data_IF_274426146044
#
_entry.id   IF_274426146044
#
_cell.length_a   1.000
_cell.length_b   1.000
_cell.length_c   1.000
_cell.angle_alpha   90.00
_cell.angle_beta   90.00
_cell.angle_gamma   90.00
#
_symmetry.space_group_name_H-M   'P 1'
#
loop_
_entity.id
_entity.type
_entity.pdbx_description
1 polymer ?
#
# COMPACT_ATOMS: atom_id res chain seq x y z
N UNK A 1 -22.89 -7.57 -10.01
CA UNK A 1 -21.60 -7.58 -10.49
C UNK A 1 -20.61 -6.24 -9.43
N UNK A 2 -19.44 -6.79 -9.14
CA UNK A 2 -18.78 -6.11 -8.29
C UNK A 2 -18.25 -5.04 -8.97
N UNK A 3 -17.92 -3.74 -8.58
CA UNK A 3 -16.85 -2.59 -9.19
C UNK A 3 -15.48 -3.09 -9.18
N UNK A 4 -15.16 -3.55 -7.63
CA UNK A 4 -13.44 -4.68 -7.59
C UNK A 4 -13.58 -5.74 -7.98
N UNK A 5 -12.16 -5.99 -9.05
CA UNK A 5 -12.04 -7.49 -9.48
C UNK A 5 -11.29 -8.51 -8.42
N UNK A 6 -11.02 -7.64 -7.41
CA UNK A 6 -10.26 -8.28 -6.31
C UNK A 6 -11.25 -7.61 -5.02
N UNK A 7 -11.89 -8.29 -3.92
CA UNK A 7 -12.77 -7.09 -2.77
C UNK A 7 -11.23 -6.49 -2.00
N UNK A 8 -10.32 -7.50 -2.15
CA UNK A 8 -9.46 -7.06 -1.16
C UNK A 8 -7.64 -7.38 -1.54
N UNK A 9 -7.35 -6.50 -0.78
CA UNK A 9 -5.64 -6.56 -1.17
C UNK A 9 -4.60 -6.42 -0.41
N UNK A 10 -3.96 -7.68 -0.41
CA UNK A 10 -3.37 -8.55 0.56
C UNK A 10 -1.60 -7.46 0.28
N UNK A 11 -1.16 -7.17 1.24
CA UNK A 11 0.16 -7.06 1.02
C UNK A 11 1.09 -8.27 1.97
N UNK A 12 2.48 -8.59 1.57
CA UNK A 12 2.89 -9.32 2.12
C UNK A 12 3.70 -9.00 3.44
N UNK A 13 3.87 -9.53 4.28
CA UNK A 13 4.82 -8.81 5.38
C UNK A 13 5.83 -8.69 4.69
N UNK A 14 6.36 -7.00 5.28
CA UNK A 14 6.91 -6.10 5.05
C UNK A 14 8.35 -5.17 5.92
N UNK A 15 9.06 -5.78 5.58
CA UNK A 15 10.46 -5.57 6.20
C UNK A 15 10.39 -3.81 6.91
N UNK A 16 11.09 -3.84 8.32
CA UNK A 16 11.06 -2.26 8.59
C UNK A 16 12.21 -1.58 7.93
N UNK A 17 12.32 -0.42 7.38
CA UNK A 17 12.60 0.11 6.40
C UNK A 17 12.45 0.22 5.11
N UNK A 18 11.54 -1.07 4.75
CA UNK A 18 11.38 -1.44 3.49
C UNK A 18 10.15 -1.10 2.94
N UNK A 19 8.99 -1.10 1.56
CA UNK A 19 8.08 -0.99 1.15
C UNK A 19 7.58 -1.81 0.07
N UNK A 20 6.23 -2.13 -0.02
CA UNK A 20 5.33 -2.51 -0.82
C UNK A 20 4.89 -2.31 -1.44
N UNK A 21 4.70 -2.64 -2.63
CA UNK A 21 3.30 -1.50 -3.78
C UNK A 21 2.73 -3.08 -4.54
N UNK A 22 1.03 -2.41 -4.55
CA UNK A 22 0.03 -2.52 -5.08
C UNK A 22 -0.87 -2.14 -6.03
N UNK A 23 -1.14 -2.77 -6.68
CA UNK A 23 -2.13 -1.90 -7.94
C UNK A 23 -3.39 -2.42 -7.39
N UNK A 24 -4.62 -1.95 -7.53
CA UNK A 24 -5.95 -2.50 -7.68
C UNK A 24 -6.80 -2.33 -9.24
N UNK A 25 -7.37 -3.39 -9.87
CA UNK A 25 -7.96 -3.37 -10.76
C UNK A 25 -9.78 -3.22 -10.51
N UNK A 26 -9.62 -2.18 -11.34
CA UNK A 26 -11.46 -2.12 -11.01
C UNK A 26 -12.27 -2.29 -12.44
N UNK A 27 -13.19 -2.56 -12.40
CA UNK A 27 -14.47 -2.75 -13.63
C UNK A 27 -15.32 -2.36 -13.97
N UNK A 28 -15.96 -1.91 -14.80
CA UNK A 28 -17.26 -0.67 -15.01
C UNK A 28 -18.15 -1.89 -14.94
N UNK A 29 -19.22 -2.04 -14.34
CA UNK A 29 -20.17 -3.14 -14.56
C UNK A 29 -21.47 -2.93 -15.28
N UNK A 30 -21.43 -0.90 -15.68
CA UNK A 30 -22.55 -0.43 -16.42
C UNK A 30 -22.74 -0.44 -18.16
N UNK A 31 -23.13 0.45 -18.53
CA UNK A 31 -23.21 0.40 -19.83
C UNK A 31 -23.00 1.70 -20.71
N UNK A 32 -22.47 2.61 -19.79
CA UNK A 32 -21.91 3.59 -20.00
C UNK A 32 -20.46 4.19 -19.69
N UNK A 33 -19.69 4.88 -20.04
CA UNK A 33 -18.51 4.99 -19.74
C UNK A 33 -18.60 5.48 -18.64
N UNK A 34 -17.74 5.87 -17.37
CA UNK A 34 -17.73 5.91 -16.15
C UNK A 34 -16.36 6.49 -15.99
N UNK A 35 -15.89 7.51 -15.04
CA UNK A 35 -14.93 7.88 -14.14
C UNK A 35 -15.13 6.98 -12.79
N UNK A 36 -13.79 6.93 -12.34
CA UNK A 36 -13.44 5.97 -11.33
C UNK A 36 -12.35 6.47 -10.68
N UNK A 37 -12.15 6.84 -9.39
CA UNK A 37 -11.21 7.66 -8.73
C UNK A 37 -11.04 6.20 -7.31
N UNK A 38 -9.81 6.23 -7.27
CA UNK A 38 -9.30 5.44 -6.07
C UNK A 38 -9.14 6.77 -5.00
N UNK A 39 -9.59 6.34 -3.51
CA UNK A 39 -9.47 7.10 -2.37
C UNK A 39 -9.05 6.07 -1.58
N UNK A 40 -8.02 6.26 -1.03
CA UNK A 40 -7.23 5.70 0.50
C UNK A 40 -7.83 6.00 1.81
N UNK A 41 -8.41 5.31 2.40
CA UNK A 41 -8.86 5.39 3.35
C UNK A 41 -8.16 4.26 4.65
N UNK A 42 -7.34 4.93 5.72
CA UNK A 42 -7.06 3.80 6.33
C UNK A 42 -8.02 3.57 7.54
N UNK A 43 -8.35 2.41 7.93
CA UNK A 43 -9.61 1.50 8.83
C UNK A 43 -8.39 1.18 9.84
N UNK A 44 -9.55 0.47 11.19
CA UNK A 44 -8.80 0.04 12.18
C UNK A 44 -7.31 -0.50 12.05
N UNK A 45 -6.24 -1.15 13.30
CA UNK A 45 -5.65 -1.59 12.89
C UNK A 45 -4.83 -2.53 13.57
N UNK A 46 -4.47 -3.57 13.16
CA UNK A 46 -4.30 -4.57 13.48
C UNK A 46 -2.62 -5.00 13.66
N UNK A 47 -2.22 -4.76 14.52
CA UNK A 47 -0.57 -4.94 14.88
C UNK A 47 -0.14 -6.44 15.24
N UNK A 48 -0.36 -7.12 14.09
CA UNK A 48 0.55 -8.60 14.39
C UNK A 48 1.86 -8.75 14.03
N UNK A 49 2.74 -7.95 14.84
CA UNK A 49 3.85 -7.94 14.62
C UNK A 49 4.49 -9.38 15.00
N UNK A 50 4.85 -10.10 13.47
CA UNK A 50 5.46 -11.51 13.48
C UNK A 50 7.49 -11.08 13.24
N UNK A 51 7.61 -11.56 14.69
CA UNK A 51 9.10 -11.70 15.06
C UNK A 51 9.42 -13.07 13.87
N UNK A 52 10.38 -12.77 13.35
CA UNK A 52 10.57 -13.92 11.90
C UNK A 52 11.41 -15.06 12.98
N UNK A 53 11.15 -15.76 12.98
CA UNK A 53 11.74 -17.19 13.88
C UNK A 53 13.14 -17.80 13.37
N UNK A 54 13.79 -17.32 12.73
CA UNK A 54 15.17 -17.30 12.29
C UNK A 54 16.48 -16.17 13.07
N UNK A 55 15.68 -15.16 13.70
CA UNK A 55 17.02 -13.85 14.31
C UNK A 55 16.56 -14.66 15.68
N UNK A 56 17.17 -15.42 16.41
CA UNK A 56 17.53 -15.90 18.19
C UNK A 56 18.84 -15.57 17.94
N UNK A 57 19.63 -14.21 17.41
CA UNK A 57 21.15 -13.72 17.53
C UNK A 57 20.73 -12.34 18.38
N UNK A 58 21.38 -12.17 19.27
CA UNK A 58 21.33 -10.97 20.25
C UNK A 58 22.37 -10.04 19.29
N UNK A 59 22.23 -9.29 18.26
CA UNK A 59 22.70 -8.37 17.70
C UNK A 59 23.09 -6.89 17.89
N UNK A 60 23.99 -7.06 19.59
CA UNK A 60 24.57 -6.04 19.88
C UNK A 60 25.14 -5.00 19.17
N UNK A 61 24.72 -3.63 18.78
CA UNK A 61 25.79 -2.26 18.47
C UNK A 61 25.92 -2.15 17.29
N UNK A 62 25.53 -0.57 17.28
CA UNK A 62 25.99 0.98 16.88
C UNK A 62 26.39 1.04 15.54
N UNK A 63 25.53 2.41 15.42
CA UNK A 63 26.44 3.36 14.52
C UNK A 63 25.95 3.74 12.78
N UNK A 64 24.70 4.60 12.85
CA UNK A 64 25.25 5.69 12.21
C UNK A 64 24.71 6.08 10.26
N UNK A 65 24.57 7.50 10.28
CA UNK A 65 24.66 8.34 9.10
C UNK A 65 23.58 7.76 8.19
N UNK A 66 22.70 8.99 8.32
CA UNK A 66 21.31 9.42 7.09
C UNK A 66 21.80 9.75 6.03
N UNK A 67 20.58 9.28 5.20
CA UNK A 67 20.49 10.18 3.71
C UNK A 67 19.22 10.62 4.26
N UNK A 68 18.93 11.79 4.30
CA UNK A 68 17.37 12.44 4.21
C UNK A 68 16.89 12.76 2.43
N UNK A 69 16.22 11.47 1.79
CA UNK A 69 15.95 12.15 0.09
C UNK A 69 14.19 11.76 1.08
N UNK A 70 13.96 13.16 0.80
CA UNK A 70 12.47 13.28 1.19
C UNK A 70 11.24 12.52 0.48
N UNK A 71 11.27 11.43 1.20
CA UNK A 71 9.78 10.93 1.14
C UNK A 71 8.94 11.40 2.32
N UNK A 72 7.96 11.47 1.73
CA UNK A 72 6.61 12.40 2.77
C UNK A 72 6.32 11.40 3.89
N UNK A 73 6.83 12.05 5.21
CA UNK A 73 6.54 11.42 6.33
C UNK A 73 5.41 10.88 5.99
N UNK A 74 4.84 9.33 6.34
CA UNK A 74 3.71 8.92 6.40
C UNK A 74 2.74 9.43 7.93
N UNK A 75 1.91 10.35 7.44
CA UNK A 75 1.47 10.89 8.23
C UNK A 75 0.29 10.14 8.96
N UNK A 76 0.26 8.73 8.25
CA UNK A 76 -0.42 7.76 9.18
C UNK A 76 -0.06 6.44 8.96
N UNK A 77 -0.60 5.36 9.45
CA UNK A 77 -0.37 4.16 9.43
C UNK A 77 0.24 3.62 7.96
N UNK A 78 1.50 3.53 7.90
CA UNK A 78 2.08 2.42 6.44
C UNK A 78 1.27 2.85 5.26
N UNK A 79 0.15 3.17 5.46
CA UNK A 79 -0.41 3.17 4.38
C UNK A 79 -0.45 4.81 2.99
N UNK A 80 0.06 4.91 1.62
CA UNK A 80 -0.21 5.69 1.26
C UNK A 80 0.12 5.43 -0.12
N UNK A 81 -0.46 6.47 -1.15
CA UNK A 81 -0.58 6.54 -2.27
C UNK A 81 0.48 7.13 -3.10
N UNK A 82 1.51 6.91 -4.16
CA UNK A 82 2.48 6.91 -4.37
C UNK A 82 2.51 8.36 -5.22
N UNK A 83 3.80 9.39 -5.36
CA UNK A 83 3.39 10.73 -6.10
C UNK A 83 2.77 10.69 -7.55
N UNK A 84 3.23 9.44 -7.97
CA UNK A 84 2.91 9.56 -9.31
C UNK A 84 1.71 8.30 -9.78
N UNK A 85 1.28 7.83 -8.65
CA UNK A 85 -0.06 7.22 -8.89
C UNK A 85 -1.33 7.61 -9.79
N UNK A 86 -1.50 6.52 -10.55
CA UNK A 86 -2.84 6.59 -11.40
C UNK A 86 -4.05 6.53 -10.17
N UNK A 87 -4.38 7.61 -9.69
CA UNK A 87 -6.16 7.83 -8.62
C UNK A 87 -6.97 7.89 -9.47
N UNK A 88 -7.17 8.20 -10.89
CA UNK A 88 -8.45 8.47 -11.83
C UNK A 88 -8.19 7.64 -13.13
N UNK A 89 -9.83 7.07 -13.60
CA UNK A 89 -9.47 6.75 -14.93
C UNK A 89 -10.80 6.62 -15.63
N UNK A 90 -10.93 6.88 -16.91
CA UNK A 90 -12.07 6.90 -17.58
C UNK A 90 -11.99 5.39 -17.76
N UNK A 91 -13.35 4.83 -18.04
CA UNK A 91 -13.54 3.18 -17.63
C UNK A 91 -14.68 2.76 -18.59
N UNK A 92 -14.65 2.37 -20.08
CA UNK A 92 -15.83 2.39 -20.89
C UNK A 92 -16.29 1.29 -20.25
N UNK A 93 -17.79 1.18 -21.24
CA UNK A 93 -19.06 0.15 -20.84
C UNK A 93 -17.97 -1.31 -20.74
N UNK A 94 -17.96 -1.67 -19.34
CA UNK A 94 -17.68 -3.58 -18.88
C UNK A 94 -16.18 -3.85 -19.14
N UNK A 95 -15.86 -2.93 -19.20
CA UNK A 95 -13.96 -2.23 -19.25
C UNK A 95 -13.38 -2.37 -18.17
N UNK A 96 -12.35 -2.34 -18.26
CA UNK A 96 -11.33 -2.45 -16.46
C UNK A 96 -10.53 -1.30 -16.53
N UNK A 97 -9.98 -0.88 -15.74
CA UNK A 97 -8.28 0.24 -15.45
C UNK A 97 -8.02 -0.69 -14.05
N UNK A 98 -6.33 -0.30 -13.94
CA UNK A 98 -5.25 -0.24 -13.22
C UNK A 98 -5.12 1.33 -12.43
N UNK A 99 -5.42 1.08 -11.12
CA UNK A 99 -5.59 2.46 -9.71
C UNK A 99 -4.64 2.34 -9.00
N UNK A 100 -3.54 2.93 -8.75
CA UNK A 100 -2.33 2.93 -7.87
C UNK A 100 -1.07 3.32 -8.13
N UNK A 101 -0.34 2.73 -8.00
CA UNK A 101 0.05 2.13 -6.46
C UNK A 101 -0.44 2.76 -5.18
N UNK A 102 -0.72 1.73 -4.57
CA UNK A 102 -1.13 1.97 -3.28
C UNK A 102 0.38 1.31 -2.71
N UNK A 103 0.93 2.21 -1.37
CA UNK A 103 2.23 1.78 -1.25
C UNK A 103 1.68 1.09 0.54
N UNK A 104 2.39 0.15 1.07
CA UNK A 104 2.65 -0.11 2.08
C UNK A 104 3.89 -0.13 2.74
N UNK A 105 4.64 0.74 3.76
CA UNK A 105 5.49 1.19 4.52
C UNK A 105 5.19 0.77 6.09
N UNK A 106 5.64 -0.01 6.73
CA UNK A 106 6.07 -0.26 8.43
C UNK A 106 6.46 1.29 8.91
N UNK A 107 5.72 1.97 9.64
CA UNK A 107 5.74 3.33 10.02
C UNK A 107 6.88 3.12 11.32
N UNK A 108 6.75 2.04 12.36
CA UNK A 108 7.19 1.38 13.39
C UNK A 108 8.13 0.16 13.06
N UNK A 109 9.02 0.25 14.46
CA UNK A 109 9.63 -1.18 14.57
C UNK A 109 8.40 -2.38 15.38
N UNK A 110 8.38 -3.38 15.42
CA UNK A 110 7.80 -4.33 16.23
C UNK A 110 8.87 -3.94 17.38
N UNK A 111 8.00 -3.38 18.53
CA UNK A 111 8.81 -4.23 20.11
C UNK A 111 8.70 -5.28 20.86
#
# INVERSE_FOLDING_TARGET
MSVLDDDEVLFSTVRFGSHFSRWITVKNPSQEPVVMRLILNAAEIIDECMIPDTLWQPLSSRSSVGNKTIAPTPTGYGFSIAKNALTKASVHPYGRASLGPILFQPSNRCE
#
